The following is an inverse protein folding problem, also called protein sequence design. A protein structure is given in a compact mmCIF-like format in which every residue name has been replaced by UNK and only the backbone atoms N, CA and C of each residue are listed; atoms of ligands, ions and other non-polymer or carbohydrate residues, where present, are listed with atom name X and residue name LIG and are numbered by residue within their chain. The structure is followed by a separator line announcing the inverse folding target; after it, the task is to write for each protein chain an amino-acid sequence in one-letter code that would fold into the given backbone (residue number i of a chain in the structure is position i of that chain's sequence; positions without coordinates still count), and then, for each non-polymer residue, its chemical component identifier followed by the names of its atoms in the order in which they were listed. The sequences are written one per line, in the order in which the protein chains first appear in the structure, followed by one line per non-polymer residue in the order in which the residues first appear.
data_IF_001929872155
#
_entry.id   IF_001929872155
#
_cell.length_a   1.000
_cell.length_b   1.000
_cell.length_c   1.000
_cell.angle_alpha   90.00
_cell.angle_beta   90.00
_cell.angle_gamma   90.00
#
_symmetry.space_group_name_H-M   'P 1'
#
loop_
_entity.id
_entity.type
_entity.pdbx_description
1 polymer ?
#
# COMPACT_ATOMS: atom_id res chain seq x y z
N UNK A 1 -32.17 20.12 -62.01
CA UNK A 1 -33.42 20.07 -62.34
C UNK A 1 -34.23 19.51 -61.07
N UNK A 2 -35.27 19.74 -60.55
CA UNK A 2 -36.40 19.51 -59.42
C UNK A 2 -36.04 19.83 -58.00
N UNK A 3 -36.32 20.92 -57.51
CA UNK A 3 -37.04 21.95 -56.72
C UNK A 3 -37.84 20.81 -56.18
N UNK A 4 -37.89 21.53 -54.61
CA UNK A 4 -39.05 21.57 -53.96
C UNK A 4 -39.67 20.53 -52.76
N UNK A 5 -40.26 20.52 -51.67
CA UNK A 5 -40.49 21.83 -50.98
C UNK A 5 -40.86 21.22 -49.49
N UNK A 6 -40.65 22.77 -48.65
CA UNK A 6 -41.39 22.55 -47.38
C UNK A 6 -42.40 22.47 -46.28
N UNK A 7 -42.33 21.99 -45.75
CA UNK A 7 -43.67 22.26 -44.78
C UNK A 7 -42.98 21.80 -42.84
N UNK A 8 -43.19 23.03 -42.35
CA UNK A 8 -42.93 23.88 -40.87
C UNK A 8 -44.45 22.85 -40.52
N UNK A 9 -44.00 22.25 -39.12
CA UNK A 9 -45.47 21.81 -38.25
C UNK A 9 -45.09 22.67 -36.98
N UNK A 10 -46.17 23.77 -37.06
CA UNK A 10 -45.57 24.49 -35.54
C UNK A 10 -46.62 23.69 -34.62
N UNK A 11 -46.50 23.14 -33.72
CA UNK A 11 -47.65 22.63 -32.85
C UNK A 11 -47.02 23.15 -31.23
N UNK A 12 -48.10 23.79 -30.93
CA UNK A 12 -48.13 25.29 -29.52
C UNK A 12 -48.46 24.28 -28.38
N UNK A 13 -47.66 23.16 -27.25
CA UNK A 13 -47.84 22.90 -26.12
C UNK A 13 -47.97 24.07 -24.76
N UNK A 14 -49.61 23.95 -24.68
CA UNK A 14 -50.19 24.56 -23.60
C UNK A 14 -49.99 24.29 -22.05
N UNK A 15 -49.06 25.35 -21.46
CA UNK A 15 -48.88 25.07 -20.00
C UNK A 15 -49.95 24.93 -19.32
N UNK A 16 -50.54 24.20 -18.35
CA UNK A 16 -51.26 24.11 -17.38
C UNK A 16 -51.07 25.30 -16.15
N UNK A 17 -51.69 26.04 -15.58
CA UNK A 17 -51.40 26.56 -14.78
C UNK A 17 -51.88 26.09 -13.24
N UNK A 18 -50.61 25.96 -12.31
CA UNK A 18 -50.85 25.60 -11.01
C UNK A 18 -51.32 26.59 -10.15
N UNK A 19 -52.42 26.29 -9.40
CA UNK A 19 -52.97 27.51 -8.79
C UNK A 19 -52.81 27.26 -7.00
N UNK A 20 -51.83 28.05 -6.73
CA UNK A 20 -51.30 28.13 -5.37
C UNK A 20 -52.29 28.47 -4.27
N UNK A 21 -52.54 27.51 -3.52
CA UNK A 21 -53.62 28.06 -2.48
C UNK A 21 -52.53 28.58 -0.80
N UNK A 22 -53.00 29.60 -0.70
CA UNK A 22 -52.33 29.88 0.43
C UNK A 22 -53.09 29.59 1.91
N UNK A 23 -52.49 28.68 2.47
CA UNK A 23 -53.43 28.04 3.76
C UNK A 23 -52.51 29.36 4.73
N UNK A 24 -53.18 30.42 5.88
CA UNK A 24 -52.74 31.16 6.76
C UNK A 24 -53.21 30.03 7.50
N UNK A 25 -51.85 29.85 8.70
CA UNK A 25 -51.97 29.41 9.56
C UNK A 25 -51.93 29.89 10.48
N UNK A 26 -52.61 30.59 11.97
CA UNK A 26 -52.42 31.74 13.11
C UNK A 26 -51.38 31.35 14.08
N UNK A 27 -50.44 32.12 14.30
CA UNK A 27 -49.56 31.76 15.57
C UNK A 27 -50.25 32.35 16.76
N UNK A 28 -49.98 31.04 17.59
CA UNK A 28 -50.59 30.99 18.86
C UNK A 28 -48.90 31.13 19.56
N UNK A 29 -48.90 32.34 20.35
CA UNK A 29 -47.51 32.35 21.17
C UNK A 29 -47.72 31.63 22.58
N UNK A 30 -46.93 30.81 22.40
CA UNK A 30 -46.53 29.97 23.81
C UNK A 30 -45.02 30.01 24.15
N UNK A 31 -44.54 30.60 25.08
CA UNK A 31 -43.62 30.99 25.76
C UNK A 31 -43.36 29.51 26.38
N UNK A 32 -42.59 28.81 26.00
CA UNK A 32 -42.05 27.94 26.54
C UNK A 32 -40.44 28.50 26.59
N UNK A 33 -39.48 28.19 27.58
CA UNK A 33 -38.34 28.57 28.41
C UNK A 33 -37.41 26.57 28.15
N UNK A 34 -36.47 27.41 26.73
CA UNK A 34 -35.95 26.44 25.94
C UNK A 34 -34.60 26.25 26.90
N UNK A 35 -34.67 25.20 27.44
CA UNK A 35 -33.51 24.26 27.99
C UNK A 35 -32.23 24.83 27.05
N UNK A 36 -31.10 25.59 27.80
CA UNK A 36 -29.57 25.90 27.31
C UNK A 36 -29.11 25.02 26.81
N UNK A 37 -28.86 24.82 25.38
CA UNK A 37 -27.76 24.21 24.22
C UNK A 37 -26.56 23.53 25.14
N UNK A 38 -26.55 22.43 26.08
CA UNK A 38 -24.98 21.70 26.06
C UNK A 38 -24.13 22.08 24.84
N UNK A 39 -23.60 22.52 24.92
CA UNK A 39 -22.12 23.20 24.07
C UNK A 39 -21.23 21.60 24.00
N UNK A 40 -22.03 21.78 22.18
CA UNK A 40 -21.38 20.21 21.78
C UNK A 40 -20.08 20.18 21.93
N UNK A 41 -19.35 20.02 22.89
CA UNK A 41 -17.71 19.86 22.80
C UNK A 41 -17.44 19.24 21.78
N UNK A 42 -16.45 20.33 20.84
CA UNK A 42 -15.89 19.96 19.80
C UNK A 42 -14.65 18.61 20.17
N UNK A 43 -14.85 18.04 19.79
CA UNK A 43 -14.34 16.54 20.31
C UNK A 43 -13.21 16.46 19.16
N UNK A 44 -12.24 17.24 19.40
CA UNK A 44 -10.71 16.98 18.39
C UNK A 44 -10.28 16.00 18.03
N UNK A 45 -10.39 15.37 16.72
CA UNK A 45 -10.15 13.98 16.43
C UNK A 45 -8.55 13.93 17.11
N UNK A 46 -8.25 12.41 16.93
CA UNK A 46 -7.23 11.85 17.45
C UNK A 46 -6.22 12.28 16.41
N UNK A 47 -4.84 12.57 16.75
CA UNK A 47 -3.61 12.90 15.80
C UNK A 47 -3.60 12.73 14.68
N UNK A 48 -3.96 11.16 14.57
CA UNK A 48 -3.51 10.18 13.23
C UNK A 48 -4.72 10.21 12.50
N UNK A 49 -5.56 10.79 12.77
CA UNK A 49 -6.77 11.27 12.33
C UNK A 49 -6.85 12.66 11.59
N UNK A 50 -6.06 13.07 11.72
CA UNK A 50 -5.92 14.68 11.56
C UNK A 50 -5.18 14.82 10.43
N UNK A 51 -3.66 13.97 10.40
CA UNK A 51 -2.23 13.72 9.96
C UNK A 51 -3.02 12.99 8.03
N UNK A 52 -4.12 11.85 8.00
CA UNK A 52 -4.71 11.22 6.96
C UNK A 52 -5.43 12.21 6.45
N UNK A 53 -6.48 13.48 7.50
CA UNK A 53 -7.43 14.02 6.57
C UNK A 53 -6.88 15.44 5.83
N UNK A 54 -5.49 15.30 6.01
CA UNK A 54 -4.92 16.60 5.61
C UNK A 54 -4.24 16.05 3.97
N UNK A 55 -4.62 16.11 2.88
CA UNK A 55 -4.13 15.60 1.63
C UNK A 55 -3.39 17.59 0.74
N UNK A 56 -3.43 18.49 1.16
CA UNK A 56 -2.85 19.57 0.56
C UNK A 56 -1.57 19.85 0.96
N UNK A 57 -0.39 19.59 0.06
CA UNK A 57 0.65 19.91 0.02
C UNK A 57 0.95 21.63 1.17
N UNK A 58 1.73 21.60 1.66
CA UNK A 58 1.91 23.37 2.55
C UNK A 58 2.34 23.90 0.98
N UNK A 59 2.13 25.38 0.98
CA UNK A 59 2.63 26.81 0.38
C UNK A 59 4.27 26.45 0.15
N UNK A 60 4.62 27.43 -0.75
CA UNK A 60 6.30 27.70 -0.92
C UNK A 60 7.17 26.32 -1.16
N UNK A 61 8.39 26.66 -0.52
CA UNK A 61 9.34 25.56 -1.20
C UNK A 61 9.00 23.82 -0.45
N UNK A 62 8.70 23.97 1.12
CA UNK A 62 7.96 22.76 1.26
C UNK A 62 7.40 21.73 0.35
N UNK A 63 6.27 22.99 0.31
CA UNK A 63 5.03 22.26 -0.73
C UNK A 63 5.78 22.10 -2.15
N UNK A 64 6.48 22.35 -3.06
CA UNK A 64 7.27 22.52 -4.06
C UNK A 64 7.88 20.82 -3.99
N UNK A 65 8.60 20.83 -2.54
CA UNK A 65 9.84 19.67 -2.40
C UNK A 65 8.88 18.39 -2.06
N UNK A 66 7.02 18.52 -1.61
CA UNK A 66 6.27 17.35 -1.34
C UNK A 66 5.80 17.06 -2.18
N UNK A 67 5.32 17.46 -3.26
CA UNK A 67 4.73 17.44 -4.80
C UNK A 67 5.61 16.86 -5.26
N UNK A 68 7.04 17.08 -5.64
CA UNK A 68 7.96 16.64 -6.18
C UNK A 68 8.00 15.46 -5.58
N UNK A 69 8.44 15.25 -4.50
CA UNK A 69 8.63 13.67 -4.08
C UNK A 69 7.49 12.87 -4.01
N UNK A 70 6.15 13.46 -4.12
CA UNK A 70 5.38 12.19 -4.69
C UNK A 70 5.43 11.62 -5.94
N UNK A 71 5.39 12.98 -6.71
CA UNK A 71 5.68 12.35 -8.29
C UNK A 71 6.68 11.79 -8.60
N UNK A 72 7.90 11.61 -8.16
CA UNK A 72 8.68 10.91 -7.81
C UNK A 72 8.68 9.27 -7.59
N UNK A 73 7.66 9.51 -6.66
CA UNK A 73 7.00 7.77 -6.21
C UNK A 73 5.92 7.01 -7.22
N UNK A 74 5.30 7.95 -7.79
CA UNK A 74 3.94 7.71 -8.31
C UNK A 74 4.59 7.52 -9.83
N UNK A 75 5.59 7.83 -10.59
CA UNK A 75 5.88 8.04 -11.69
C UNK A 75 7.83 7.46 -11.53
N UNK A 76 8.34 6.62 -11.11
CA UNK A 76 9.51 6.22 -9.91
C UNK A 76 9.74 5.72 -10.96
N UNK A 77 9.81 4.82 -12.23
CA UNK A 77 10.88 4.50 -13.33
C UNK A 77 10.86 5.70 -14.42
N UNK A 78 9.65 6.10 -14.48
CA UNK A 78 9.66 7.50 -15.42
C UNK A 78 10.34 8.16 -15.66
N UNK A 79 10.75 9.09 -13.90
CA UNK A 79 11.67 9.92 -13.32
C UNK A 79 12.50 9.67 -13.50
N UNK A 80 13.10 8.42 -12.75
CA UNK A 80 14.69 7.89 -12.38
C UNK A 80 14.88 6.61 -13.35
N UNK A 81 15.30 6.66 -14.34
CA UNK A 81 14.91 5.61 -15.40
C UNK A 81 16.56 4.55 -15.51
N UNK A 82 17.72 5.29 -15.11
CA UNK A 82 19.14 5.12 -14.40
C UNK A 82 18.84 4.47 -13.52
N UNK A 83 18.13 4.48 -11.87
CA UNK A 83 18.49 3.80 -11.10
C UNK A 83 16.67 2.61 -10.92
N UNK A 84 16.15 2.39 -11.59
CA UNK A 84 14.76 1.01 -11.82
C UNK A 84 15.40 0.44 -12.80
N UNK A 85 15.56 -0.49 -12.77
CA UNK A 85 15.83 -1.69 -13.30
C UNK A 85 14.73 -2.43 -13.85
N UNK A 86 13.22 -2.42 -13.67
CA UNK A 86 12.19 -3.44 -13.71
C UNK A 86 10.92 -1.98 -13.82
N UNK A 87 9.53 -2.34 -14.18
CA UNK A 87 8.37 -2.11 -14.44
C UNK A 87 7.65 -1.43 -12.80
N UNK A 88 8.36 -1.49 -12.17
CA UNK A 88 7.48 -0.76 -10.91
C UNK A 88 7.62 0.47 -10.52
N UNK A 89 7.00 0.90 -9.60
CA UNK A 89 7.09 2.16 -9.04
C UNK A 89 6.55 2.07 -7.71
N UNK A 90 7.07 2.87 -6.51
CA UNK A 90 6.91 2.90 -5.57
C UNK A 90 5.32 2.96 -5.06
N UNK A 91 4.22 3.07 -5.37
CA UNK A 91 2.87 3.34 -5.14
C UNK A 91 2.08 1.88 -5.96
N UNK A 92 3.34 0.77 -6.81
CA UNK A 92 2.70 0.13 -7.18
C UNK A 92 2.49 -0.84 -5.62
N UNK A 93 3.01 -1.18 -4.89
CA UNK A 93 2.91 -1.45 -3.47
C UNK A 93 2.65 -0.84 -2.02
N UNK A 94 3.00 0.62 -2.14
CA UNK A 94 2.27 1.66 -1.05
C UNK A 94 0.90 2.38 -1.63
N UNK A 95 0.32 1.48 -1.23
CA UNK A 95 -1.13 1.87 -2.15
C UNK A 95 -1.77 3.48 -1.43
N UNK A 96 -2.58 3.78 -2.48
CA UNK A 96 -3.06 5.11 -2.14
C UNK A 96 -2.16 6.40 -1.88
N UNK A 97 -0.93 6.41 -2.82
CA UNK A 97 0.21 7.27 -2.18
C UNK A 97 1.07 7.14 -1.07
N UNK A 98 1.13 6.21 -0.35
CA UNK A 98 1.45 5.61 0.95
C UNK A 98 0.31 6.02 2.25
N UNK A 99 -0.80 6.12 1.73
CA UNK A 99 -1.91 6.57 2.87
C UNK A 99 -2.58 5.47 3.47
N UNK A 100 -2.75 4.45 2.55
CA UNK A 100 -3.11 2.91 2.68
C UNK A 100 -2.84 2.05 3.78
N UNK A 101 -3.73 1.89 4.98
CA UNK A 101 -3.10 1.45 6.14
C UNK A 101 -2.50 0.14 6.09
N UNK A 102 -3.71 -0.61 5.01
CA UNK A 102 -3.09 -2.05 4.88
C UNK A 102 -1.96 -2.40 3.55
N UNK A 103 -1.68 -1.09 2.88
CA UNK A 103 -1.21 -1.44 1.68
C UNK A 103 0.09 -0.29 1.68
N UNK A 104 0.72 -1.66 2.82
CA UNK A 104 2.31 -1.16 3.06
C UNK A 104 2.27 0.63 3.27
N UNK A 105 1.83 1.57 4.02
CA UNK A 105 1.92 2.45 4.49
C UNK A 105 3.09 3.64 4.41
N UNK A 106 3.35 4.57 3.95
CA UNK A 106 4.54 5.73 4.42
C UNK A 106 4.10 6.39 5.78
N UNK A 107 3.10 6.83 5.91
CA UNK A 107 1.93 7.45 6.64
C UNK A 107 3.03 7.95 7.72
N UNK A 108 4.39 6.29 8.21
CA UNK A 108 4.59 6.73 9.77
C UNK A 108 5.91 6.00 9.42
N UNK A 109 6.65 6.30 7.98
CA UNK A 109 7.82 5.37 7.72
C UNK A 109 9.02 6.29 8.24
N UNK A 110 8.63 7.74 8.03
CA UNK A 110 9.35 9.02 8.83
C UNK A 110 9.99 9.01 9.96
N UNK A 111 9.40 8.55 10.84
CA UNK A 111 9.36 8.38 12.51
C UNK A 111 9.87 7.40 12.53
N UNK A 112 10.10 6.08 11.89
CA UNK A 112 10.59 4.90 12.05
C UNK A 112 12.21 4.79 12.43
N UNK A 113 12.38 5.61 11.71
CA UNK A 113 13.86 6.18 11.37
C UNK A 113 14.90 7.06 12.58
N UNK A 114 15.93 6.94 12.90
CA UNK A 114 16.79 6.20 12.63
C UNK A 114 16.37 4.17 13.29
N UNK A 115 16.66 3.65 12.44
CA UNK A 115 15.97 1.61 13.10
C UNK A 115 16.81 0.68 12.85
N UNK A 116 17.58 0.19 13.53
CA UNK A 116 17.90 -1.15 13.78
C UNK A 116 17.64 -2.13 12.84
N UNK A 117 18.30 -2.08 11.76
CA UNK A 117 17.96 -3.53 10.75
C UNK A 117 18.37 -4.63 10.69
N UNK A 118 18.23 -6.32 10.96
CA UNK A 118 18.66 -6.99 11.37
C UNK A 118 19.10 -7.81 10.12
N UNK A 119 18.20 -6.91 9.22
CA UNK A 119 18.70 -8.02 7.75
C UNK A 119 20.08 -7.63 7.23
N UNK A 120 20.75 -6.37 8.02
CA UNK A 120 22.02 -5.66 7.63
C UNK A 120 23.01 -5.93 8.44
N UNK A 121 22.53 -5.76 10.20
CA UNK A 121 22.98 -5.93 11.59
C UNK A 121 23.62 -4.27 11.29
N UNK A 122 23.03 -3.51 11.36
CA UNK A 122 23.51 -2.11 11.66
C UNK A 122 22.15 -0.91 11.51
N UNK A 123 22.32 0.14 12.56
CA UNK A 123 20.92 1.25 12.24
C UNK A 123 21.25 1.56 10.98
N UNK A 124 19.81 2.08 10.05
CA UNK A 124 19.69 2.26 9.14
C UNK A 124 19.12 3.43 9.03
N UNK A 125 19.07 4.62 8.55
CA UNK A 125 18.35 6.11 8.31
C UNK A 125 17.16 5.95 7.16
N UNK A 126 16.29 6.43 6.85
CA UNK A 126 15.53 6.22 6.09
C UNK A 126 15.69 6.60 4.49
N UNK A 127 16.86 7.32 4.08
CA UNK A 127 17.41 7.17 2.90
C UNK A 127 18.04 5.61 2.55
N UNK A 128 18.66 5.06 3.28
CA UNK A 128 18.97 3.26 3.73
C UNK A 128 18.23 2.75 3.04
N UNK A 129 16.66 2.78 3.72
CA UNK A 129 15.34 2.28 3.43
C UNK A 129 15.08 2.57 2.18
N UNK A 130 14.97 3.71 1.33
CA UNK A 130 14.39 3.95 0.32
C UNK A 130 15.50 2.98 -0.77
N UNK A 131 16.96 3.48 -0.71
CA UNK A 131 17.77 2.88 -1.11
C UNK A 131 17.47 1.19 -1.62
N UNK A 132 17.23 0.39 0.04
CA UNK A 132 16.76 -0.72 -0.22
C UNK A 132 15.62 -0.97 -1.35
N UNK A 133 15.01 -0.50 -1.41
CA UNK A 133 13.85 -0.24 -2.58
C UNK A 133 14.16 -0.53 -3.67
N UNK A 134 15.16 0.76 -3.83
CA UNK A 134 15.98 0.40 -5.75
C UNK A 134 16.61 -0.44 -5.97
N UNK A 135 17.26 -1.03 -5.33
CA UNK A 135 18.43 -1.97 -5.28
C UNK A 135 17.76 -3.73 -5.36
N UNK A 136 16.10 -3.62 -4.30
CA UNK A 136 15.80 -4.49 -4.15
C UNK A 136 14.09 -4.93 -5.09
N UNK A 137 13.44 -3.99 -4.41
CA UNK A 137 11.98 -3.94 -5.14
C UNK A 137 11.69 -3.53 -6.64
N UNK A 138 13.12 -2.37 -6.79
CA UNK A 138 12.75 -1.62 -7.75
C UNK A 138 14.30 -2.67 -8.83
N UNK A 139 14.89 -3.82 -8.73
CA UNK A 139 15.85 -4.15 -9.01
C UNK A 139 16.46 -3.16 -9.80
N UNK A 140 17.09 -2.22 -9.54
CA UNK A 140 17.59 -1.10 -9.78
C UNK A 140 19.11 -0.72 -8.97
N UNK A 141 19.83 0.30 -8.93
CA UNK A 141 21.11 0.93 -8.35
C UNK A 141 20.32 1.70 -7.21
N UNK A 142 21.24 2.05 -5.99
CA UNK A 142 20.86 2.83 -5.06
C UNK A 142 21.10 4.79 -5.54
N UNK A 143 20.20 5.58 -4.54
CA UNK A 143 20.26 6.76 -4.95
C UNK A 143 21.10 7.52 -4.44
N UNK A 144 21.47 8.96 -4.92
CA UNK A 144 22.41 9.39 -4.42
C UNK A 144 22.16 10.02 -2.79
N UNK A 145 22.41 9.79 -1.84
CA UNK A 145 22.03 9.93 -0.11
C UNK A 145 21.25 11.39 -0.15
N UNK A 146 22.33 12.45 -0.57
CA UNK A 146 22.30 13.65 -0.44
C UNK A 146 21.53 14.46 -1.81
N UNK A 147 21.28 13.64 -2.70
CA UNK A 147 20.67 14.16 -4.24
C UNK A 147 19.01 14.81 -3.88
N UNK A 148 18.74 15.63 -4.74
CA UNK A 148 17.34 16.41 -4.21
C UNK A 148 16.44 15.46 -4.74
N UNK A 149 16.68 14.57 -5.29
CA UNK A 149 15.81 13.32 -5.74
C UNK A 149 15.30 12.50 -4.42
N UNK A 150 16.61 12.03 -3.95
CA UNK A 150 16.30 11.68 -2.15
C UNK A 150 15.78 11.92 -0.99
N UNK A 151 16.34 13.42 -1.08
CA UNK A 151 15.57 14.97 -0.12
C UNK A 151 14.12 14.97 -0.37
N UNK A 152 13.52 14.96 -1.74
CA UNK A 152 11.91 15.05 -1.55
C UNK A 152 11.37 13.77 -1.62
N UNK A 153 11.76 13.08 -1.81
CA UNK A 153 11.03 11.43 -1.37
C UNK A 153 10.78 11.64 -0.35
N UNK A 154 12.01 11.90 0.65
CA UNK A 154 11.81 12.00 2.31
C UNK A 154 11.15 13.05 2.92
N UNK A 155 11.00 14.14 1.91
CA UNK A 155 10.33 15.38 2.49
C UNK A 155 8.64 15.11 2.25
N UNK A 156 8.15 14.23 1.30
CA UNK A 156 6.99 13.59 1.13
C UNK A 156 6.62 12.80 2.27
N UNK A 157 7.62 11.60 2.66
CA UNK A 157 7.36 10.90 3.62
C UNK A 157 7.26 11.14 5.23
N UNK A 158 7.82 12.49 5.30
CA UNK A 158 7.88 13.27 6.59
C UNK A 158 6.52 14.07 6.77
N UNK A 159 6.19 14.35 5.39
CA UNK A 159 4.87 15.46 5.34
C UNK A 159 3.73 14.37 5.54
N UNK A 160 3.87 13.20 4.92
CA UNK A 160 2.40 12.03 5.27
C UNK A 160 2.99 11.74 7.07
N UNK A 161 3.52 11.72 7.34
CA UNK A 161 3.98 11.59 8.71
C UNK A 161 3.64 12.50 10.08
N UNK A 162 3.29 13.88 9.54
CA UNK A 162 2.81 14.97 10.49
C UNK A 162 1.86 14.44 11.82
N UNK A 163 1.81 15.07 12.35
CA UNK A 163 1.13 14.69 13.67
C UNK A 163 1.36 13.34 14.27
N UNK A 164 2.50 12.96 13.94
CA UNK A 164 2.52 11.67 14.37
C UNK A 164 4.05 11.96 14.95
N UNK A 165 3.83 10.51 16.67
CA UNK A 165 5.63 10.92 17.40
C UNK A 165 6.39 9.60 17.21
N UNK A 166 7.34 9.46 17.43
CA UNK A 166 8.39 8.38 17.92
C UNK A 166 7.81 7.66 18.74
N UNK A 167 7.25 6.01 17.80
CA UNK A 167 6.89 5.19 18.83
C UNK A 167 5.17 5.13 18.55
N UNK A 168 4.75 5.79 17.26
CA UNK A 168 3.37 5.74 17.00
C UNK A 168 3.27 4.30 16.12
N UNK A 169 2.24 3.64 16.15
CA UNK A 169 2.04 2.76 15.33
C UNK A 169 1.28 2.57 13.97
N UNK A 170 1.57 2.30 12.71
CA UNK A 170 0.61 2.33 11.60
C UNK A 170 -0.15 0.70 11.52
N UNK A 171 0.47 0.11 12.34
CA UNK A 171 0.27 -2.05 12.28
C UNK A 171 -1.72 -1.68 12.20
N UNK A 172 -1.87 -2.50 10.91
CA UNK A 172 -3.18 -2.69 10.88
C UNK A 172 -3.86 -3.57 11.70
N UNK A 173 -5.02 -3.05 12.43
CA UNK A 173 -5.57 -3.66 12.96
C UNK A 173 -6.37 -4.95 12.84
N UNK A 174 -6.76 -6.29 13.98
CA UNK A 174 -7.14 -6.61 13.51
C UNK A 174 -7.25 -8.08 11.81
N UNK A 175 -5.49 -7.70 11.84
CA UNK A 175 -4.78 -8.73 11.00
C UNK A 175 -4.73 -10.38 11.52
N UNK A 176 -5.11 -10.83 10.81
CA UNK A 176 -5.48 -12.47 11.41
C UNK A 176 -4.09 -13.04 11.47
N UNK A 177 -3.54 -13.81 12.18
CA UNK A 177 -2.36 -14.18 12.08
C UNK A 177 -2.29 -15.61 11.20
N UNK A 178 -0.87 -15.63 10.14
CA UNK A 178 -0.86 -16.84 9.19
C UNK A 178 0.16 -17.68 9.79
N UNK A 179 0.41 -17.19 11.00
CA UNK A 179 1.80 -18.16 11.59
C UNK A 179 1.52 -19.86 11.31
N UNK A 180 0.77 -20.32 11.88
CA UNK A 180 0.11 -21.62 11.79
C UNK A 180 -0.54 -22.14 10.44
N UNK A 181 -0.31 -21.11 9.44
CA UNK A 181 -0.78 -21.77 8.25
C UNK A 181 0.31 -22.14 7.39
N UNK A 182 0.18 -22.54 5.99
CA UNK A 182 1.17 -23.14 5.33
C UNK A 182 0.60 -22.54 3.91
N UNK A 183 1.41 -22.15 2.91
CA UNK A 183 0.62 -22.06 1.37
C UNK A 183 0.90 -23.41 0.93
N UNK A 184 0.10 -23.51 -0.40
CA UNK A 184 -0.25 -24.15 -1.63
C UNK A 184 0.36 -24.10 -2.72
N UNK A 185 0.77 -24.09 -3.83
CA UNK A 185 0.97 -24.10 -4.99
C UNK A 185 0.34 -23.92 -6.18
N UNK A 186 -0.04 -25.38 -5.51
CA UNK A 186 -1.17 -25.85 -6.65
C UNK A 186 -2.56 -25.17 -6.63
N UNK A 187 -3.15 -24.92 -5.11
CA UNK A 187 -4.37 -24.72 -4.97
C UNK A 187 -3.87 -22.67 -5.02
N UNK A 188 -2.33 -22.38 -5.05
CA UNK A 188 -2.47 -21.04 -5.09
C UNK A 188 -2.58 -20.88 -6.78
N UNK A 189 -2.35 -21.63 -7.60
CA UNK A 189 -2.32 -22.02 -9.40
C UNK A 189 -4.05 -21.44 -9.67
N UNK A 190 -4.84 -22.34 -8.66
CA UNK A 190 -5.89 -21.82 -9.05
C UNK A 190 -6.73 -20.78 -8.36
N UNK A 191 -6.45 -20.05 -7.40
CA UNK A 191 -6.88 -19.06 -7.03
C UNK A 191 -6.41 -17.64 -7.66
N UNK A 192 -4.69 -17.76 -8.55
CA UNK A 192 -4.27 -16.78 -8.95
C UNK A 192 -5.06 -16.99 -10.85
N UNK A 193 -5.74 -18.26 -11.30
CA UNK A 193 -6.55 -18.47 -12.61
C UNK A 193 -8.12 -17.33 -12.20
N UNK A 194 -8.45 -17.95 -10.69
CA UNK A 194 -9.79 -16.95 -10.85
C UNK A 194 -9.96 -15.77 -10.61
N UNK A 195 -8.45 -15.48 -9.43
CA UNK A 195 -9.30 -14.00 -9.30
C UNK A 195 -7.97 -12.23 -9.25
N UNK A 196 -6.73 -13.02 -9.96
CA UNK A 196 -5.79 -12.26 -10.33
C UNK A 196 -5.27 -11.81 -11.70
N UNK A 197 -5.59 -12.80 -12.59
CA UNK A 197 -4.98 -12.75 -14.10
C UNK A 197 -5.68 -11.91 -15.00
N UNK A 198 -7.39 -11.52 -14.43
CA UNK A 198 -7.23 -10.40 -15.61
C UNK A 198 -6.93 -9.10 -15.37
N UNK A 199 -6.25 -9.17 -13.84
CA UNK A 199 -5.26 -7.72 -14.05
C UNK A 199 -3.54 -8.06 -14.39
N UNK A 200 -3.37 -8.69 -13.61
CA UNK A 200 -2.02 -9.05 -13.81
C UNK A 200 -1.14 -9.69 -14.96
N UNK A 201 -2.50 -10.63 -15.74
CA UNK A 201 -2.04 -11.09 -16.86
C UNK A 201 -1.79 -12.78 -16.75
N UNK A 202 -2.10 -13.76 -17.80
CA UNK A 202 -1.98 -15.09 -17.20
C UNK A 202 -0.66 -15.79 -17.29
N UNK A 203 0.63 -14.95 -17.22
CA UNK A 203 1.87 -15.16 -17.18
C UNK A 203 2.51 -14.36 -15.89
N UNK A 204 1.44 -13.70 -14.99
CA UNK A 204 1.93 -12.75 -14.06
C UNK A 204 2.42 -11.33 -14.44
N UNK A 205 2.48 -10.96 -16.41
CA UNK A 205 3.70 -10.15 -16.71
C UNK A 205 3.06 -8.65 -16.03
N UNK A 206 2.19 -8.46 -15.49
CA UNK A 206 1.13 -7.33 -15.82
C UNK A 206 0.80 -6.43 -16.50
N UNK A 207 0.01 -5.90 -16.61
CA UNK A 207 -0.60 -5.09 -17.52
C UNK A 207 -0.73 -3.63 -17.39
N UNK A 208 -1.74 -2.71 -18.20
CA UNK A 208 -1.34 -1.50 -18.01
C UNK A 208 -2.21 -0.62 -16.97
N UNK A 209 -2.82 -1.78 -15.88
CA UNK A 209 -3.41 -1.36 -14.76
C UNK A 209 -2.80 -2.15 -13.39
N UNK A 210 -2.27 -3.40 -13.59
CA UNK A 210 -1.67 -3.98 -12.51
C UNK A 210 0.24 -4.17 -13.00
N UNK A 211 0.66 -4.00 -11.82
CA UNK A 211 2.13 -4.26 -11.87
C UNK A 211 2.01 -5.76 -12.35
N UNK A 212 3.53 -6.30 -12.88
CA UNK A 212 4.18 -7.65 -12.96
C UNK A 212 4.50 -7.96 -11.63
N UNK A 213 4.09 -9.75 -11.81
CA UNK A 213 4.19 -10.21 -9.77
C UNK A 213 5.26 -10.80 -10.05
N UNK A 214 5.96 -11.06 -11.35
CA UNK A 214 7.56 -12.45 -11.26
C UNK A 214 8.08 -11.94 -13.22
N UNK A 215 8.80 -12.72 -13.12
CA UNK A 215 9.76 -12.09 -14.36
C UNK A 215 10.76 -10.93 -14.18
N UNK A 216 11.50 -10.82 -14.71
CA UNK A 216 12.44 -9.65 -15.24
C UNK A 216 12.18 -8.01 -14.87
N UNK A 217 10.67 -8.05 -15.47
CA UNK A 217 10.33 -7.20 -14.82
C UNK A 217 10.19 -6.15 -13.68
N UNK A 218 9.58 -7.39 -12.36
CA UNK A 218 9.28 -6.84 -11.28
C UNK A 218 10.21 -7.69 -10.41
N UNK A 219 9.79 -7.12 -9.31
CA UNK A 219 11.12 -7.14 -7.75
C UNK A 219 12.01 -8.26 -7.91
N UNK A 220 13.50 -8.21 -7.76
CA UNK A 220 13.86 -9.18 -7.12
C UNK A 220 14.06 -10.15 -6.10
N UNK A 221 14.62 -11.05 -5.78
CA UNK A 221 14.53 -12.55 -4.77
C UNK A 221 14.98 -11.59 -3.57
N UNK A 222 15.78 -10.62 -3.33
CA UNK A 222 15.90 -9.79 -2.20
C UNK A 222 14.83 -8.79 -1.80
N UNK A 223 14.03 -8.53 -2.35
CA UNK A 223 12.83 -8.13 -1.78
C UNK A 223 12.04 -8.33 -1.31
N UNK A 224 11.50 -7.53 -0.37
CA UNK A 224 10.35 -7.96 0.95
C UNK A 224 9.36 -8.50 0.60
N UNK A 225 8.60 -8.71 -0.69
CA UNK A 225 7.40 -8.87 -1.24
C UNK A 225 7.66 -10.59 -2.20
N UNK A 226 9.38 -10.44 -1.57
CA UNK A 226 9.82 -12.05 -2.35
C UNK A 226 9.53 -13.05 -0.97
N UNK A 227 8.83 -12.63 0.05
CA UNK A 227 8.87 -13.30 0.86
C UNK A 227 7.50 -13.85 1.25
N UNK A 228 7.32 -14.96 0.93
CA UNK A 228 5.39 -15.11 0.76
C UNK A 228 4.86 -14.95 1.71
N UNK A 229 5.12 -14.84 2.85
CA UNK A 229 3.92 -14.39 4.00
C UNK A 229 4.03 -12.99 4.57
N UNK A 230 4.92 -12.22 3.56
CA UNK A 230 4.51 -10.53 3.51
C UNK A 230 3.68 -10.69 2.12
N UNK A 231 3.80 -11.25 1.30
CA UNK A 231 2.79 -11.22 0.02
C UNK A 231 1.70 -11.47 0.60
N UNK A 232 1.34 -12.16 1.47
CA UNK A 232 -0.17 -13.09 1.83
C UNK A 232 -0.36 -11.99 2.40
N UNK A 233 0.20 -11.48 3.11
CA UNK A 233 -0.71 -10.37 4.43
C UNK A 233 -1.20 -9.17 3.12
N UNK A 234 -0.06 -8.99 2.36
CA UNK A 234 -0.69 -7.59 1.27
C UNK A 234 -1.77 -7.97 0.38
N UNK A 235 -1.94 -9.65 0.14
CA UNK A 235 -3.36 -10.14 -0.59
C UNK A 235 -4.04 -10.02 -0.02
N UNK A 236 -4.41 -10.70 0.94
CA UNK A 236 -5.49 -10.82 2.01
C UNK A 236 -6.14 -9.32 2.35
N UNK A 237 -5.38 -8.43 2.32
CA UNK A 237 -5.99 -7.22 2.58
C UNK A 237 -6.26 -6.55 1.42
N UNK A 238 -5.57 -5.92 0.18
CA UNK A 238 -5.68 -5.33 -0.49
C UNK A 238 -6.30 -5.93 -2.15
N UNK A 239 -6.19 -7.68 -2.42
CA UNK A 239 -6.14 -8.24 -3.72
C UNK A 239 -7.18 -8.98 -3.65
N UNK A 240 -8.30 -9.10 -4.52
CA UNK A 240 -8.12 -8.61 -5.77
C UNK A 240 -8.33 -6.69 -5.52
N UNK A 241 -7.71 -6.21 -5.89
CA UNK A 241 -7.83 -4.76 -6.12
C UNK A 241 -9.36 -4.09 -5.41
N UNK A 242 -10.04 -4.00 -6.45
CA UNK A 242 -11.65 -3.97 -6.56
C UNK A 242 -12.76 -4.57 -5.67
N UNK A 243 -12.01 -6.11 -5.20
CA UNK A 243 -12.88 -6.73 -3.75
C UNK A 243 -11.75 -7.13 -2.36
N UNK A 244 -11.11 -6.08 -2.09
CA UNK A 244 -10.16 -6.60 -1.03
C UNK A 244 -11.07 -6.89 -0.04
N UNK A 245 -9.86 -8.09 0.88
CA UNK A 245 -10.53 -8.92 1.90
C UNK A 245 -11.34 -9.91 1.16
N UNK A 246 -11.76 -10.42 -0.06
CA UNK A 246 -12.45 -11.56 -0.28
C UNK A 246 -12.67 -12.79 -0.23
N UNK A 247 -10.67 -12.68 -0.09
CA UNK A 247 -10.08 -14.06 0.18
C UNK A 247 -9.62 -14.48 1.28
N UNK A 248 -9.75 -16.42 1.77
CA UNK A 248 -9.17 -16.08 2.68
C UNK A 248 -7.78 -16.27 3.41
N UNK A 249 -7.91 -16.36 4.67
CA UNK A 249 -6.60 -16.71 4.80
C UNK A 249 -5.44 -17.44 4.28
N UNK A 250 -6.27 -18.55 3.98
CA UNK A 250 -5.17 -19.82 3.19
C UNK A 250 -5.32 -19.38 1.71
N UNK A 251 -6.28 -18.77 1.20
CA UNK A 251 -6.03 -18.35 0.03
C UNK A 251 -4.98 -17.76 -0.69
N UNK A 252 -4.89 -16.84 0.60
CA UNK A 252 -3.98 -15.79 0.44
C UNK A 252 -2.53 -16.25 0.17
N UNK A 253 -2.30 -17.17 1.15
CA UNK A 253 -1.03 -17.87 1.34
C UNK A 253 -1.36 -18.53 0.36
N UNK A 254 -1.74 -19.39 -0.33
CA UNK A 254 -2.00 -20.07 -1.34
C UNK A 254 -1.34 -19.14 -2.57
N UNK A 255 -1.91 -18.41 -2.78
CA UNK A 255 -1.45 -17.43 -4.24
C UNK A 255 -0.08 -16.65 -3.90
N UNK A 256 -0.02 -16.52 -2.74
CA UNK A 256 1.40 -15.58 -2.28
C UNK A 256 2.88 -16.75 -2.69
N UNK A 257 2.44 -18.04 -2.12
CA UNK A 257 3.25 -19.20 -2.66
C UNK A 257 3.50 -19.35 -3.77
N UNK A 258 1.96 -19.42 -4.34
CA UNK A 258 2.56 -19.74 -6.09
C UNK A 258 3.24 -18.73 -6.62
N UNK A 259 2.61 -17.13 -6.47
CA UNK A 259 3.42 -16.14 -7.09
C UNK A 259 4.92 -16.06 -6.79
N UNK A 260 5.62 -16.34 -5.53
CA UNK A 260 7.07 -16.24 -5.43
C UNK A 260 7.98 -17.85 -5.52
N UNK A 261 7.15 -18.50 -6.28
CA UNK A 261 7.88 -19.51 -6.70
C UNK A 261 8.10 -19.31 -8.29
N UNK A 262 7.83 -18.15 -8.69
CA UNK A 262 7.84 -17.94 -9.97
C UNK A 262 9.17 -17.68 -9.96
N UNK A 263 9.84 -17.65 -11.26
CA UNK A 263 11.43 -17.27 -11.81
C UNK A 263 11.18 -15.41 -11.83
N UNK A 264 12.43 -15.11 -11.09
CA UNK A 264 12.29 -13.49 -10.48
C UNK A 264 14.25 -13.53 -10.79
N UNK A 265 14.27 -11.72 -11.06
CA UNK A 265 15.79 -11.37 -10.48
C UNK A 265 16.45 -11.93 -9.69
N UNK A 266 17.45 -12.59 -9.67
CA UNK A 266 18.14 -12.73 -8.45
C UNK A 266 19.00 -11.46 -8.17
N UNK A 267 19.56 -11.29 -6.76
CA UNK A 267 20.20 -10.30 -6.05
C UNK A 267 21.31 -10.24 -5.74
N UNK A 268 22.20 -9.97 -6.09
CA UNK A 268 23.97 -10.35 -5.81
C UNK A 268 23.71 -9.33 -4.14
N UNK A 269 24.43 -10.46 -3.41
CA UNK A 269 25.45 -10.23 -1.82
C UNK A 269 23.89 -10.17 -1.13
N UNK A 270 22.91 -11.07 -1.53
CA UNK A 270 21.81 -11.47 -0.90
C UNK A 270 22.12 -13.15 0.51
N UNK A 271 23.35 -13.63 0.18
CA UNK A 271 24.01 -14.30 0.96
C UNK A 271 24.60 -13.74 2.26
N UNK A 272 24.82 -12.51 2.18
CA UNK A 272 25.16 -11.75 3.34
C UNK A 272 23.90 -10.88 4.30
N UNK A 273 22.70 -10.82 4.22
CA UNK A 273 21.21 -10.75 4.67
C UNK A 273 21.55 -11.77 5.86
N UNK A 274 20.89 -10.86 6.86
CA UNK A 274 21.07 -11.40 8.16
C UNK A 274 22.08 -11.58 8.88
N UNK A 275 23.57 -11.78 8.83
CA UNK A 275 24.71 -11.71 9.41
C UNK A 275 24.70 -12.11 10.88
N UNK A 276 23.83 -11.92 11.27
CA UNK A 276 23.53 -12.36 12.87
C UNK A 276 22.58 -13.84 13.06
N UNK A 277 21.82 -14.42 11.84
CA UNK A 277 21.13 -15.50 12.03
C UNK A 277 19.97 -15.23 12.31
N UNK A 278 19.11 -13.91 12.22
CA UNK A 278 17.91 -13.96 12.59
C UNK A 278 17.07 -14.14 11.62
N UNK A 279 17.55 -14.87 10.26
CA UNK A 279 16.86 -14.83 9.06
C UNK A 279 15.16 -15.46 9.14
N UNK A 280 14.17 -14.48 8.94
CA UNK A 280 12.87 -15.10 8.68
C UNK A 280 13.17 -16.58 7.74
N UNK A 281 11.81 -17.51 8.20
CA UNK A 281 11.51 -18.94 7.89
C UNK A 281 11.24 -18.51 6.49
N UNK A 282 10.71 -17.50 6.36
CA UNK A 282 9.99 -17.54 4.67
C UNK A 282 10.60 -16.76 3.40
N UNK A 283 12.13 -16.72 3.51
CA UNK A 283 13.37 -15.70 3.01
C UNK A 283 13.71 -16.86 2.01
N UNK A 284 13.44 -16.58 1.20
CA UNK A 284 13.51 -17.79 -0.43
C UNK A 284 15.10 -18.13 -0.91
N UNK A 285 16.07 -17.37 -0.26
CA UNK A 285 17.47 -17.68 -0.14
C UNK A 285 18.41 -18.23 1.14
N UNK A 286 19.21 -19.05 0.29
CA UNK A 286 20.50 -19.12 2.23
C UNK A 286 21.00 -17.59 2.47
N UNK A 287 21.42 -17.90 3.42
CA UNK A 287 22.67 -16.64 3.76
C UNK A 287 23.96 -17.04 4.67
N UNK A 288 24.77 -17.12 4.38
CA UNK A 288 25.97 -17.45 5.15
C UNK A 288 26.00 -17.34 7.05
N UNK A 289 24.96 -16.67 7.36
CA UNK A 289 24.49 -17.35 8.89
C UNK A 289 23.50 -17.99 8.79
N UNK A 290 23.66 -19.56 9.70
CA UNK A 290 22.83 -20.41 9.91
C UNK A 290 21.63 -19.80 10.53
N UNK A 291 20.12 -20.00 10.48
CA UNK A 291 19.28 -19.22 10.92
C UNK A 291 19.26 -19.86 12.39
N UNK A 292 19.44 -18.94 13.17
CA UNK A 292 18.74 -19.26 14.92
C UNK A 292 17.71 -19.49 15.43
N UNK A 293 16.52 -19.00 14.22
CA UNK A 293 15.19 -19.28 14.55
C UNK A 293 14.68 -20.86 14.04
N UNK A 294 15.50 -21.70 14.13
CA UNK A 294 14.88 -23.22 13.54
C UNK A 294 15.68 -24.24 14.65
N UNK A 295 16.06 -23.75 16.34
CA UNK A 295 16.36 -24.18 17.01
C UNK A 295 15.42 -24.15 17.98
N UNK A 296 14.56 -23.54 17.93
CA UNK A 296 13.80 -23.05 19.73
C UNK A 296 12.44 -23.90 19.43
N UNK A 297 11.63 -24.07 18.17
CA UNK A 297 11.00 -24.74 17.89
C UNK A 297 11.21 -26.41 17.59
N UNK A 298 12.23 -27.16 17.21
CA UNK A 298 12.30 -28.37 17.64
C UNK A 298 12.64 -29.00 19.07
N UNK A 299 13.12 -27.39 19.83
CA UNK A 299 13.20 -27.77 21.14
C UNK A 299 12.17 -27.68 22.67
N UNK A 300 11.66 -26.76 22.23
CA UNK A 300 9.83 -26.60 22.35
C UNK A 300 8.86 -27.55 22.32
N UNK A 301 9.09 -28.81 20.84
CA UNK A 301 8.72 -29.88 20.49
C UNK A 301 9.40 -31.39 21.75
N UNK A 302 10.36 -31.09 21.81
CA UNK A 302 11.11 -32.31 22.28
C UNK A 302 10.85 -31.75 24.05
N UNK A 303 10.17 -31.29 24.81
CA UNK A 303 9.95 -30.81 26.04
C UNK A 303 8.91 -31.32 26.20
N UNK A 304 7.72 -31.10 25.53
CA UNK A 304 6.30 -31.03 25.48
C UNK A 304 5.65 -32.77 25.10
N UNK A 305 6.61 -33.56 24.49
CA UNK A 305 6.60 -34.75 24.01
C UNK A 305 7.38 -36.03 25.00
N UNK A 306 7.36 -35.81 26.66
CA UNK A 306 8.08 -36.44 27.44
C UNK A 306 7.03 -36.06 28.55
N UNK A 307 5.89 -36.54 28.85
CA UNK A 307 4.97 -36.54 29.73
C UNK A 307 3.95 -37.80 29.26
#
# INVERSE_FOLDING_TARGET
MHTMNKRRDTTRARHPRVRLTMIALAMACGRGDAPAAAGRGVTTPPPHAQAIADTMPPSGAMGVSVRRGRALLAATRDSLPHYVGNSLRCFSCHLDEGRRASGLPLTAAYIHFPQFRARRARVDLIEDRVNDCFVRSMNGRALPVSGDDMRDMVVYMAWLSRGLTVGDSMKPKGVPSLATLDGDTSRGAQVFAASCVRCHGASGEGTVVAPPLWGAKSYNIGAGMARYRTTALFVLRNMPFDQPNSLTPQQALDVARYINTRPRPDFAGKENDWPTGERPLDVPYPTRARSTLSTDTARTRAHNGAH
#
